data_IF_339760379530
#
_entry.id   IF_339760379530
#
_cell.length_a   1.000
_cell.length_b   1.000
_cell.length_c   1.000
_cell.angle_alpha   90.00
_cell.angle_beta   90.00
_cell.angle_gamma   90.00
#
_symmetry.space_group_name_H-M   'P 1'
#
loop_
_entity.id
_entity.type
_entity.pdbx_description
1 polymer ?
#
# COMPACT_ATOMS: atom_id res chain seq x y z
N UNK A 1 -16.80 -16.54 50.41
CA UNK A 1 -17.40 -16.89 48.50
C UNK A 1 -16.38 -16.25 47.96
N UNK A 2 -15.21 -16.74 47.69
CA UNK A 2 -13.97 -16.77 46.97
C UNK A 2 -14.33 -16.54 45.36
N UNK A 3 -14.74 -15.11 44.61
CA UNK A 3 -14.48 -15.49 43.54
C UNK A 3 -13.07 -15.57 42.95
N UNK A 4 -13.25 -16.67 42.23
CA UNK A 4 -11.63 -17.13 41.44
C UNK A 4 -12.00 -15.72 40.27
N UNK A 5 -11.48 -14.74 40.15
CA UNK A 5 -10.89 -14.02 38.82
C UNK A 5 -10.32 -14.95 38.11
N UNK A 6 -10.47 -15.81 36.75
CA UNK A 6 -9.61 -16.02 36.47
C UNK A 6 -9.39 -15.35 35.05
N UNK A 7 -7.94 -14.72 35.83
CA UNK A 7 -7.23 -14.49 34.63
C UNK A 7 -6.73 -14.82 33.27
N UNK A 8 -7.16 -15.11 32.46
CA UNK A 8 -7.12 -15.66 30.83
C UNK A 8 -5.35 -14.95 30.52
N UNK A 9 -4.72 -15.68 30.79
CA UNK A 9 -3.23 -15.82 29.97
C UNK A 9 -3.52 -15.83 28.45
N UNK A 10 -3.46 -14.49 27.98
CA UNK A 10 -3.45 -14.41 26.34
C UNK A 10 -2.06 -15.36 26.04
N UNK A 11 -2.15 -15.96 25.52
CA UNK A 11 -0.96 -16.71 25.55
C UNK A 11 -0.54 -16.19 24.19
N UNK A 12 0.53 -15.31 24.05
CA UNK A 12 0.95 -14.56 22.85
C UNK A 12 2.03 -15.77 21.87
N UNK A 13 1.23 -15.97 20.33
CA UNK A 13 2.10 -16.89 19.41
C UNK A 13 3.69 -16.70 19.88
N UNK A 14 4.20 -17.34 19.34
CA UNK A 14 5.62 -17.46 19.88
C UNK A 14 6.49 -17.18 18.70
N UNK A 15 6.26 -16.45 17.69
CA UNK A 15 6.76 -16.00 16.47
C UNK A 15 5.99 -14.90 15.43
N UNK A 16 5.18 -13.75 16.01
CA UNK A 16 4.77 -12.58 15.39
C UNK A 16 6.46 -11.99 14.84
N UNK A 17 6.02 -11.51 13.69
CA UNK A 17 6.85 -11.00 12.86
C UNK A 17 7.10 -9.49 12.64
N UNK A 18 7.95 -8.72 13.09
CA UNK A 18 7.76 -7.42 12.98
C UNK A 18 7.96 -6.75 11.34
N UNK A 19 7.98 -5.50 11.53
CA UNK A 19 8.04 -4.87 10.04
C UNK A 19 9.19 -4.95 9.05
N UNK A 20 10.07 -4.84 9.76
CA UNK A 20 11.51 -4.98 9.50
C UNK A 20 11.64 -6.45 9.04
N UNK A 21 11.28 -7.62 9.64
CA UNK A 21 11.47 -8.74 9.35
C UNK A 21 10.20 -9.54 8.01
N UNK A 22 9.36 -8.55 7.78
CA UNK A 22 8.70 -8.94 6.32
C UNK A 22 9.13 -7.92 5.36
N UNK A 23 9.85 -7.12 5.61
CA UNK A 23 10.79 -6.60 4.68
C UNK A 23 12.13 -7.40 3.95
N UNK A 24 12.40 -8.21 5.18
CA UNK A 24 13.90 -9.02 5.30
C UNK A 24 13.49 -10.10 4.06
N UNK A 25 12.18 -11.03 4.57
CA UNK A 25 12.00 -12.04 3.85
C UNK A 25 11.25 -11.98 2.23
N UNK A 26 10.81 -10.32 2.10
CA UNK A 26 10.37 -10.07 0.99
C UNK A 26 11.74 -10.09 0.28
N UNK A 27 12.52 -9.28 0.31
CA UNK A 27 13.81 -8.47 -0.53
C UNK A 27 14.68 -9.89 -0.77
N UNK A 28 14.81 -10.79 0.53
CA UNK A 28 16.03 -11.79 -0.05
C UNK A 28 15.25 -12.70 -1.10
N UNK A 29 13.86 -13.18 -0.82
CA UNK A 29 12.75 -13.53 -2.27
C UNK A 29 12.81 -13.47 -3.47
N UNK A 30 13.53 -12.08 -3.32
CA UNK A 30 13.02 -10.78 -5.02
C UNK A 30 12.70 -11.63 -6.26
N UNK A 31 14.23 -11.89 -6.30
CA UNK A 31 14.23 -12.70 -7.87
C UNK A 31 13.19 -13.65 -8.19
N UNK A 32 12.85 -14.40 -7.43
CA UNK A 32 11.89 -15.58 -7.02
C UNK A 32 10.38 -14.29 -7.25
N UNK A 33 10.04 -14.12 -6.86
CA UNK A 33 8.67 -12.93 -6.88
C UNK A 33 8.67 -12.06 -8.15
N UNK A 34 10.05 -11.82 -8.89
CA UNK A 34 10.41 -11.35 -10.59
C UNK A 34 10.13 -12.30 -11.04
N UNK A 35 10.75 -13.12 -11.25
CA UNK A 35 10.05 -14.63 -12.29
C UNK A 35 8.60 -14.78 -11.98
N UNK A 36 8.00 -14.63 -10.83
CA UNK A 36 7.10 -15.51 -11.02
C UNK A 36 5.86 -14.43 -11.33
N UNK A 37 6.17 -13.03 -11.78
CA UNK A 37 5.38 -11.54 -12.04
C UNK A 37 5.21 -12.36 -13.61
N UNK A 38 3.42 -11.74 -14.02
CA UNK A 38 2.85 -12.11 -14.89
C UNK A 38 1.65 -11.07 -15.40
N UNK A 39 2.19 -10.72 -16.60
CA UNK A 39 0.69 -10.19 -16.90
C UNK A 39 -0.52 -10.24 -17.60
N UNK A 40 -1.49 -10.73 -17.33
CA UNK A 40 -2.88 -11.14 -18.40
C UNK A 40 -2.33 -10.91 -20.01
N UNK A 41 -2.56 -11.89 -20.49
CA UNK A 41 -1.78 -11.67 -21.99
C UNK A 41 -3.55 -10.99 -22.69
N UNK A 42 -4.34 -10.92 -22.27
CA UNK A 42 -5.31 -10.28 -22.48
C UNK A 42 -5.51 -8.54 -22.74
N UNK A 43 -4.98 -7.89 -21.59
CA UNK A 43 -4.30 -6.90 -21.24
C UNK A 43 -3.91 -5.85 -22.45
N UNK A 44 -2.58 -6.69 -23.02
CA UNK A 44 -1.97 -6.06 -23.70
C UNK A 44 -2.21 -6.57 -25.05
N UNK A 45 -2.68 -7.69 -25.50
CA UNK A 45 -3.32 -8.29 -26.72
C UNK A 45 -4.58 -7.81 -27.21
N UNK A 46 -5.51 -7.02 -26.80
CA UNK A 46 -6.56 -6.53 -27.10
C UNK A 46 -7.82 -7.08 -27.24
N UNK A 47 -8.03 -7.77 -26.22
CA UNK A 47 -9.45 -8.93 -25.92
C UNK A 47 -8.96 -10.44 -26.37
N UNK A 48 -7.44 -10.80 -26.90
CA UNK A 48 -7.41 -12.37 -27.07
C UNK A 48 -7.35 -12.87 -25.83
N UNK A 49 -7.35 -14.26 -25.58
CA UNK A 49 -7.45 -14.84 -24.43
C UNK A 49 -5.84 -15.74 -24.90
N UNK A 50 -4.91 -14.52 -24.33
CA UNK A 50 -3.55 -15.37 -24.55
C UNK A 50 -3.26 -16.03 -22.98
N UNK A 51 -1.79 -16.79 -23.13
CA UNK A 51 -1.58 -17.08 -21.68
C UNK A 51 -0.56 -15.92 -21.06
N UNK A 52 -0.61 -15.64 -19.52
CA UNK A 52 -0.23 -14.70 -19.25
C UNK A 52 1.18 -14.30 -19.71
N UNK A 53 1.64 -13.49 -20.20
CA UNK A 53 3.22 -12.99 -20.35
C UNK A 53 3.94 -12.64 -19.11
N UNK A 54 5.14 -13.22 -19.31
CA UNK A 54 6.38 -13.02 -17.93
C UNK A 54 6.35 -11.21 -17.69
N UNK A 55 6.39 -10.66 -16.49
CA UNK A 55 6.79 -9.44 -16.73
C UNK A 55 8.12 -9.07 -16.87
N UNK A 56 8.84 -8.10 -17.36
CA UNK A 56 10.24 -7.81 -17.60
C UNK A 56 10.82 -7.00 -16.34
N UNK A 57 11.71 -7.37 -15.36
CA UNK A 57 12.32 -6.31 -14.36
C UNK A 57 13.84 -6.26 -14.94
N UNK A 58 14.31 -5.06 -15.02
CA UNK A 58 16.07 -4.92 -15.74
C UNK A 58 17.02 -4.87 -13.87
N UNK A 59 17.63 -5.34 -14.04
CA UNK A 59 18.44 -4.78 -12.71
C UNK A 59 18.24 -5.04 -11.63
N UNK A 60 18.27 -6.68 -11.54
CA UNK A 60 17.09 -7.46 -10.37
C UNK A 60 18.20 -7.13 -8.98
N UNK A 61 19.38 -7.42 -9.50
CA UNK A 61 20.36 -7.67 -8.21
C UNK A 61 20.88 -6.11 -7.90
N UNK A 62 20.73 -5.10 -8.44
CA UNK A 62 20.67 -3.57 -8.09
C UNK A 62 19.45 -3.30 -7.66
N UNK A 63 18.69 -3.55 -7.45
CA UNK A 63 17.44 -3.38 -7.28
C UNK A 63 17.28 -3.93 -5.86
N UNK A 64 17.50 -5.37 -5.98
CA UNK A 64 17.70 -5.96 -4.14
C UNK A 64 18.49 -5.25 -3.35
N UNK A 65 19.93 -5.09 -3.88
CA UNK A 65 20.71 -3.80 -3.13
C UNK A 65 20.22 -2.51 -2.36
N UNK A 66 19.64 -1.93 -3.46
CA UNK A 66 18.91 -0.96 -3.59
C UNK A 66 17.60 -0.45 -2.30
N UNK A 67 17.11 -1.74 -2.69
CA UNK A 67 15.84 -2.07 -0.78
C UNK A 67 16.08 -2.28 -0.08
N UNK A 68 17.05 -3.09 -0.23
CA UNK A 68 18.09 -3.82 1.19
C UNK A 68 18.57 -2.24 2.20
N UNK A 69 19.47 -1.66 1.40
CA UNK A 69 20.24 -0.32 1.74
C UNK A 69 18.63 0.51 2.70
N UNK A 70 17.36 0.71 1.77
CA UNK A 70 16.45 1.19 2.16
C UNK A 70 15.94 0.83 3.18
N UNK A 71 15.82 -0.67 3.38
CA UNK A 71 14.88 -1.13 4.58
C UNK A 71 15.93 -1.26 5.97
N UNK A 72 17.33 -1.25 5.48
CA UNK A 72 18.26 -0.98 6.67
C UNK A 72 18.54 0.30 7.12
N UNK A 73 17.78 1.35 6.10
CA UNK A 73 18.49 2.86 6.58
C UNK A 73 17.42 3.07 7.96
N UNK A 74 17.97 3.91 8.46
CA UNK A 74 17.45 4.64 10.62
C UNK A 74 16.47 5.36 9.70
N UNK A 75 15.75 6.09 8.48
CA UNK A 75 14.41 6.29 8.31
C UNK A 75 13.47 5.70 8.22
N UNK A 76 13.97 4.96 7.58
CA UNK A 76 12.89 3.49 6.93
C UNK A 76 12.52 2.66 8.75
N UNK A 77 13.69 2.34 9.39
CA UNK A 77 13.65 1.74 10.84
C UNK A 77 12.67 2.72 11.65
N UNK A 78 13.03 3.80 11.80
CA UNK A 78 12.36 4.88 12.83
C UNK A 78 10.62 4.70 12.39
N UNK A 79 10.48 4.74 10.81
CA UNK A 79 8.82 5.03 10.22
C UNK A 79 8.22 3.78 10.92
N UNK A 80 9.52 2.42 10.75
CA UNK A 80 8.24 1.11 11.07
C UNK A 80 7.88 0.75 12.59
N UNK A 81 9.01 1.47 13.54
CA UNK A 81 9.06 1.60 15.09
C UNK A 81 7.54 2.37 15.12
N UNK A 82 7.28 3.70 14.39
CA UNK A 82 6.03 4.48 14.95
C UNK A 82 4.88 3.61 14.29
N UNK A 83 4.86 2.68 13.25
CA UNK A 83 3.39 2.51 12.92
C UNK A 83 3.45 0.85 13.67
N UNK A 84 4.62 0.16 14.21
CA UNK A 84 4.56 -0.40 14.97
C UNK A 84 3.68 -0.03 16.42
N UNK A 85 4.55 0.87 16.98
CA UNK A 85 3.65 1.14 18.18
C UNK A 85 2.38 2.14 18.22
N UNK A 86 2.40 2.34 17.16
CA UNK A 86 0.65 2.73 16.81
C UNK A 86 -0.45 1.53 16.74
N UNK A 87 0.19 0.43 16.03
CA UNK A 87 -0.93 -0.09 16.00
C UNK A 87 -0.49 -1.46 17.13
N UNK A 88 0.22 -1.09 18.02
CA UNK A 88 0.32 -1.88 19.69
C UNK A 88 -0.48 -1.00 20.40
N UNK A 89 -0.74 0.26 20.09
CA UNK A 89 -1.30 1.38 20.69
C UNK A 89 -2.93 1.11 20.95
N UNK A 90 -3.01 0.74 19.78
CA UNK A 90 -4.55 0.82 18.53
C UNK A 90 -4.96 -0.88 19.79
N UNK A 91 -3.73 -2.11 19.74
CA UNK A 91 -4.35 -3.18 20.23
C UNK A 91 -4.93 -2.80 21.44
N UNK A 92 -3.86 -2.47 21.90
CA UNK A 92 -4.29 -2.57 23.66
C UNK A 92 -5.53 -1.66 24.22
N UNK A 93 -6.14 -0.79 23.31
CA UNK A 93 -7.27 -0.41 23.83
C UNK A 93 -8.63 -1.44 23.82
N UNK A 94 -9.01 -1.37 24.89
CA UNK A 94 -10.61 -1.78 25.57
C UNK A 94 -11.34 -2.38 24.62
N UNK A 95 -11.77 -0.46 24.49
CA UNK A 95 -12.92 0.07 23.77
C UNK A 95 -12.69 0.99 22.86
N UNK A 96 -13.91 1.18 21.76
CA UNK A 96 -13.60 2.45 21.31
C UNK A 96 -13.65 4.00 21.83
N UNK A 97 -12.82 4.78 21.91
CA UNK A 97 -12.40 6.25 22.26
C UNK A 97 -12.28 6.90 21.31
N UNK A 98 -11.94 8.18 22.06
CA UNK A 98 -12.24 9.28 20.73
C UNK A 98 -10.49 9.10 20.19
N UNK A 99 -9.36 8.48 20.86
CA UNK A 99 -8.03 8.22 20.14
C UNK A 99 -8.32 7.11 19.03
N UNK A 100 -9.23 5.99 18.84
CA UNK A 100 -9.63 4.66 18.33
C UNK A 100 -10.12 5.86 16.84
N UNK A 101 -11.12 6.65 17.55
CA UNK A 101 -11.79 7.36 16.07
C UNK A 101 -11.15 8.00 15.26
N UNK A 102 -9.99 8.48 15.95
CA UNK A 102 -8.96 9.31 15.12
C UNK A 102 -7.94 8.63 14.65
N UNK A 103 -7.76 7.04 15.25
CA UNK A 103 -6.60 6.26 14.69
C UNK A 103 -7.19 5.92 13.41
N UNK A 104 -8.78 5.47 13.25
CA UNK A 104 -9.37 5.03 11.62
C UNK A 104 -9.56 6.70 11.15
N UNK A 105 -9.84 7.21 11.33
CA UNK A 105 -9.17 8.74 10.66
C UNK A 105 -8.36 8.71 9.91
N UNK A 106 -7.13 8.82 10.89
CA UNK A 106 -5.65 9.26 9.93
C UNK A 106 -5.51 7.79 9.07
N UNK A 107 -5.74 6.34 9.64
CA UNK A 107 -4.93 5.43 8.77
C UNK A 107 -5.73 5.53 7.75
N UNK A 108 -6.91 5.76 7.60
CA UNK A 108 -8.00 5.85 6.32
C UNK A 108 -7.03 6.49 5.63
N UNK A 109 -6.79 7.81 5.79
CA UNK A 109 -6.23 9.07 5.30
C UNK A 109 -4.66 8.33 4.59
N UNK A 110 -4.08 7.78 5.22
CA UNK A 110 -2.77 7.42 5.08
C UNK A 110 -2.70 6.48 3.89
N UNK A 111 -4.14 5.99 3.05
CA UNK A 111 -4.29 4.73 2.29
C UNK A 111 -5.31 5.80 1.16
N UNK A 112 -6.34 6.45 1.10
CA UNK A 112 -7.31 7.11 -0.03
C UNK A 112 -6.51 7.26 -0.65
N UNK A 113 -5.67 8.03 -0.70
CA UNK A 113 -4.73 9.02 -1.89
C UNK A 113 -3.46 7.85 -2.57
N UNK A 114 -3.18 6.77 -2.15
CA UNK A 114 -2.54 6.15 -2.72
C UNK A 114 -3.36 5.31 -3.90
N UNK A 115 -4.81 4.81 -3.89
CA UNK A 115 -5.38 4.68 -5.25
C UNK A 115 -5.45 5.69 -6.04
N UNK A 116 -5.69 6.72 -5.72
CA UNK A 116 -5.79 8.30 -6.64
C UNK A 116 -4.59 8.50 -7.18
N UNK A 117 -3.22 8.00 -6.90
CA UNK A 117 -1.76 7.98 -7.29
C UNK A 117 -2.04 6.92 -8.54
N UNK A 118 -2.12 5.69 -8.50
CA UNK A 118 -2.61 4.68 -9.71
C UNK A 118 -3.65 5.28 -10.84
N UNK A 119 -4.51 5.35 -10.05
CA UNK A 119 -5.46 5.92 -11.58
C UNK A 119 -4.98 7.07 -11.97
N UNK A 120 -4.45 8.43 -11.45
CA UNK A 120 -3.97 9.21 -12.19
C UNK A 120 -2.92 9.03 -12.91
N UNK A 121 -1.98 8.18 -12.71
CA UNK A 121 -0.88 7.64 -13.37
C UNK A 121 -1.77 7.33 -14.84
N UNK A 122 -2.85 6.15 -14.95
CA UNK A 122 -3.29 5.73 -15.53
C UNK A 122 -4.09 6.70 -17.21
N UNK A 123 -4.64 7.44 -16.21
CA UNK A 123 -4.98 8.89 -16.94
C UNK A 123 -4.16 9.80 -17.49
N UNK A 124 -3.39 10.26 -17.23
CA UNK A 124 -2.16 10.70 -17.20
C UNK A 124 -1.67 9.60 -18.81
N UNK A 125 -1.37 8.83 -18.69
CA UNK A 125 -0.74 7.77 -19.78
C UNK A 125 -2.07 7.56 -20.67
N UNK A 126 -3.19 7.70 -20.61
CA UNK A 126 -4.62 7.39 -21.37
C UNK A 126 -4.50 8.92 -22.81
N UNK A 127 -4.03 10.11 -21.93
CA UNK A 127 -4.22 11.35 -22.63
C UNK A 127 -3.02 11.74 -23.54
N UNK A 128 -2.20 10.38 -23.55
CA UNK A 128 -0.92 10.74 -24.74
C UNK A 128 -1.36 9.62 -25.65
N UNK A 129 -2.94 8.75 -25.65
CA UNK A 129 -2.75 7.30 -26.34
C UNK A 129 -2.80 7.26 -27.97
N UNK A 130 -3.64 8.29 -28.20
CA UNK A 130 -4.20 8.76 -29.28
C UNK A 130 -3.02 9.37 -30.46
N UNK A 131 -1.77 9.59 -29.93
CA UNK A 131 -0.76 10.45 -30.74
C UNK A 131 0.36 9.14 -30.31
N UNK A 132 0.51 7.99 -30.23
CA UNK A 132 1.21 7.10 -30.44
C UNK A 132 1.41 6.14 -31.04
N UNK A 133 2.93 6.16 -31.81
CA UNK A 133 2.84 5.56 -33.10
C UNK A 133 2.55 4.44 -33.03
N UNK A 134 2.61 3.78 -34.20
CA UNK A 134 2.57 1.81 -34.15
C UNK A 134 3.26 1.10 -33.39
N UNK A 135 5.02 1.50 -34.05
CA UNK A 135 6.13 0.69 -33.21
C UNK A 135 5.95 1.38 -31.97
N UNK A 136 5.46 2.11 -31.18
CA UNK A 136 5.70 2.10 -29.80
C UNK A 136 4.20 1.55 -28.82
N UNK A 137 3.80 1.32 -29.63
CA UNK A 137 2.42 0.62 -29.13
C UNK A 137 2.26 -0.71 -27.94
N UNK A 138 3.26 -1.18 -28.09
CA UNK A 138 3.58 -2.46 -27.51
C UNK A 138 4.33 -2.44 -26.10
N UNK A 139 5.05 -1.14 -26.25
CA UNK A 139 5.72 -0.49 -25.06
C UNK A 139 4.72 0.40 -24.13
N UNK A 140 3.99 1.07 -24.75
CA UNK A 140 2.97 1.73 -23.91
C UNK A 140 1.72 0.87 -23.53
N UNK A 141 1.63 -0.71 -24.06
CA UNK A 141 0.49 -1.48 -23.45
C UNK A 141 1.25 -1.99 -22.53
N UNK A 142 2.27 -2.11 -22.27
CA UNK A 142 3.03 -3.35 -21.01
C UNK A 142 2.79 -2.50 -20.18
N UNK A 143 3.13 -1.09 -20.33
CA UNK A 143 2.93 0.29 -19.02
C UNK A 143 1.95 -0.36 -17.97
N UNK A 144 0.57 0.10 -19.29
CA UNK A 144 -0.98 0.10 -18.86
C UNK A 144 -1.49 -0.70 -18.24
N UNK A 145 -0.85 -2.10 -19.20
CA UNK A 145 -1.22 -3.75 -18.05
C UNK A 145 -0.46 -3.62 -16.60
N UNK A 146 0.94 -3.18 -16.61
CA UNK A 146 1.05 -2.96 -15.04
C UNK A 146 0.46 -2.41 -14.10
N UNK A 147 0.31 -1.14 -14.89
CA UNK A 147 -0.47 -0.13 -13.83
C UNK A 147 -2.26 -0.79 -13.74
N UNK A 148 -2.58 -1.02 -14.58
CA UNK A 148 -3.87 -1.98 -14.55
C UNK A 148 -3.76 -3.22 -13.12
N UNK A 149 -2.38 -3.90 -13.26
CA UNK A 149 -2.46 -4.43 -11.78
C UNK A 149 -2.41 -3.98 -10.77
N UNK A 150 -1.88 -2.92 -10.42
CA UNK A 150 -1.80 -2.05 -9.36
C UNK A 150 -3.02 -1.41 -8.57
N UNK A 151 -3.93 -0.78 -9.87
CA UNK A 151 -4.97 0.02 -9.84
C UNK A 151 -6.25 -0.86 -9.25
N UNK A 152 -6.35 -1.99 -10.12
CA UNK A 152 -7.57 -3.28 -10.51
C UNK A 152 -8.41 -3.57 -8.55
N UNK A 153 -7.40 -3.83 -8.21
CA UNK A 153 -7.63 -4.15 -6.32
C UNK A 153 -8.42 -2.87 -5.40
N UNK A 154 -7.87 -1.63 -6.08
CA UNK A 154 -8.09 -0.66 -5.05
C UNK A 154 -9.30 -0.05 -5.53
N UNK A 155 -9.77 -0.27 -6.83
CA UNK A 155 -11.22 -0.08 -7.49
C UNK A 155 -12.18 -1.20 -7.41
N UNK A 156 -11.68 -2.08 -6.44
CA UNK A 156 -12.80 -3.16 -6.09
C UNK A 156 -13.77 -3.64 -7.72
N UNK A 157 -12.42 -3.73 -8.64
CA UNK A 157 -13.57 -4.35 -9.98
C UNK A 157 -13.21 -6.32 -9.59
N UNK A 158 -14.86 -6.30 -9.26
CA UNK A 158 -15.09 -7.79 -9.43
C UNK A 158 -15.50 -7.71 -7.85
N UNK A 159 -15.25 -7.09 -6.80
CA UNK A 159 -15.31 -7.15 -5.56
C UNK A 159 -15.66 -5.84 -5.04
N UNK A 160 -15.82 -5.48 -3.55
CA UNK A 160 -15.73 -4.68 -2.95
C UNK A 160 -14.76 -3.59 -3.37
N UNK A 161 -14.78 -2.49 -3.08
CA UNK A 161 -13.35 -1.59 -3.45
C UNK A 161 -12.80 -0.96 -2.10
N UNK A 162 -11.71 -0.97 -1.97
CA UNK A 162 -11.10 -0.39 -0.64
C UNK A 162 -11.61 0.20 0.24
N UNK A 163 -12.81 1.37 0.20
CA UNK A 163 -13.15 1.89 1.07
C UNK A 163 -14.67 1.34 1.76
N UNK A 164 -15.22 0.45 0.63
CA UNK A 164 -16.45 -0.56 1.65
C UNK A 164 -15.53 -1.79 2.30
N UNK A 165 -14.34 -2.04 1.97
CA UNK A 165 -14.17 -2.83 3.02
C UNK A 165 -13.35 -2.78 3.86
N UNK A 166 -12.89 -0.88 3.98
CA UNK A 166 -12.82 -0.66 5.65
C UNK A 166 -13.62 0.25 6.24
N UNK A 167 -14.80 0.47 5.65
CA UNK A 167 -16.02 0.47 6.50
C UNK A 167 -16.43 -0.84 6.98
N UNK A 168 -16.58 -1.57 6.31
CA UNK A 168 -17.33 -3.17 7.27
C UNK A 168 -15.81 -3.64 8.49
N UNK A 169 -14.59 -3.18 8.40
CA UNK A 169 -14.04 -3.78 9.38
C UNK A 169 -14.27 -2.36 10.63
N UNK A 170 -14.41 -1.15 10.41
CA UNK A 170 -14.90 -0.20 11.22
C UNK A 170 -16.32 -0.32 11.92
N UNK A 171 -16.99 -0.27 11.38
CA UNK A 171 -18.15 -0.75 11.89
C UNK A 171 -18.75 -2.10 12.41
N UNK A 172 -17.54 -3.24 12.42
CA UNK A 172 -17.12 -4.74 13.51
C UNK A 172 -16.76 -3.68 14.66
N UNK A 173 -15.72 -2.96 14.55
CA UNK A 173 -15.50 -2.52 15.91
C UNK A 173 -15.73 -1.71 16.70
N UNK A 174 -17.65 -1.14 15.94
CA UNK A 174 -18.45 0.38 16.66
C UNK A 174 -17.90 1.50 16.30
N UNK A 175 -16.77 1.59 15.24
CA UNK A 175 -15.91 2.88 15.49
C UNK A 175 -16.88 3.96 13.95
N UNK A 176 -17.75 3.50 13.62
CA UNK A 176 -18.64 4.04 12.19
C UNK A 176 -18.72 5.75 12.08
N UNK A 177 -18.12 6.74 13.34
CA UNK A 177 -18.12 7.36 13.20
C UNK A 177 -16.93 8.18 13.08
N UNK A 178 -16.08 7.45 12.80
CA UNK A 178 -14.38 8.03 12.48
C UNK A 178 -14.38 8.86 11.16
N UNK A 179 -15.35 8.36 10.67
CA UNK A 179 -15.52 9.53 9.43
C UNK A 179 -16.21 11.26 9.41
N UNK A 180 -16.10 11.79 10.73
CA UNK A 180 -16.47 12.22 11.09
C UNK A 180 -14.93 13.73 11.24
N UNK A 181 -15.24 15.16 10.54
CA UNK A 181 -14.15 15.45 10.62
C UNK A 181 -12.73 16.20 11.94
N UNK A 182 -13.85 16.09 12.67
CA UNK A 182 -13.47 16.43 14.31
C UNK A 182 -12.26 14.80 15.05
N UNK A 183 -12.31 14.23 14.10
CA UNK A 183 -11.10 12.99 13.99
C UNK A 183 -10.05 13.01 13.42
N UNK A 184 -9.55 14.14 12.53
CA UNK A 184 -8.96 14.28 11.47
C UNK A 184 -7.66 14.05 12.28
N UNK A 185 -6.04 13.51 11.73
CA UNK A 185 -5.15 13.50 12.15
C UNK A 185 -4.40 14.83 11.76
N UNK A 186 -3.77 15.35 12.01
CA UNK A 186 -2.75 16.80 10.99
C UNK A 186 -1.81 15.68 10.17
N UNK A 187 -1.09 15.22 10.90
CA UNK A 187 0.12 14.56 10.75
C UNK A 187 -0.18 13.49 8.96
N UNK A 188 -1.56 12.59 9.28
CA UNK A 188 -2.04 11.97 8.14
C UNK A 188 -2.55 12.75 7.02
N UNK A 189 -3.17 13.63 7.54
CA UNK A 189 -3.41 14.91 5.89
C UNK A 189 -2.61 15.38 5.20
N UNK A 190 -1.53 15.70 5.98
CA UNK A 190 0.03 16.71 5.23
C UNK A 190 0.58 15.17 4.64
N UNK A 191 0.32 13.88 5.09
CA UNK A 191 0.79 12.68 4.12
C UNK A 191 -0.08 12.52 3.09
N UNK A 192 -0.83 12.55 2.96
CA UNK A 192 -2.47 12.56 1.92
C UNK A 192 -2.11 14.05 0.88
N UNK A 193 -1.67 15.12 1.46
CA UNK A 193 -1.24 16.24 0.54
C UNK A 193 0.16 15.95 -0.33
N UNK A 194 0.72 15.40 0.56
CA UNK A 194 2.09 14.61 -0.26
C UNK A 194 1.48 14.36 -1.36
N UNK A 195 0.88 13.14 -0.92
CA UNK A 195 1.00 12.10 -2.33
C UNK A 195 -0.19 12.61 -3.21
N UNK A 196 -1.10 13.58 -3.08
CA UNK A 196 -1.68 14.61 -4.30
C UNK A 196 -1.00 15.00 -4.88
N UNK A 197 -0.15 15.91 -4.42
CA UNK A 197 0.78 16.93 -5.11
C UNK A 197 1.79 15.86 -6.20
N UNK A 198 2.09 14.45 -5.62
CA UNK A 198 3.08 13.77 -6.73
C UNK A 198 2.08 12.91 -7.62
N UNK A 199 1.25 12.81 -7.36
CA UNK A 199 0.55 11.64 -8.41
C UNK A 199 -0.92 12.01 -8.83
N UNK A 200 -1.88 13.08 -8.25
CA UNK A 200 -3.05 13.67 -8.63
C UNK A 200 -3.23 14.98 -8.64
N UNK A 201 -2.34 15.99 -8.12
CA UNK A 201 -2.63 17.21 -8.48
C UNK A 201 -1.91 17.57 -10.49
N UNK A 202 -2.86 18.89 -10.92
CA UNK A 202 -2.55 19.15 -12.12
C UNK A 202 -0.83 19.73 -12.39
N UNK A 203 -0.32 18.55 -13.22
CA UNK A 203 0.90 19.02 -13.55
C UNK A 203 0.47 19.64 -15.44
N UNK A 204 1.14 21.20 -14.61
CA UNK A 204 1.10 22.25 -15.99
C UNK A 204 2.15 21.76 -17.12
N UNK A 205 3.12 21.06 -17.06
CA UNK A 205 3.67 21.17 -18.36
C UNK A 205 3.44 20.57 -19.09
N UNK A 206 3.76 21.14 -20.54
CA UNK A 206 3.28 20.46 -21.65
C UNK A 206 3.23 18.98 -21.50
N UNK A 207 2.20 18.65 -22.78
CA UNK A 207 2.19 16.90 -23.03
C UNK A 207 3.55 16.53 -23.22
N UNK A 208 4.24 15.28 -22.73
CA UNK A 208 5.76 14.71 -23.58
C UNK A 208 6.52 15.74 -23.51
N UNK A 209 6.96 16.81 -22.77
CA UNK A 209 8.29 17.65 -22.01
C UNK A 209 8.64 16.69 -21.17
N UNK A 210 10.15 17.18 -21.14
CA UNK A 210 10.82 16.38 -20.45
C UNK A 210 10.46 16.20 -19.00
N UNK A 211 9.74 17.50 -18.84
CA UNK A 211 9.23 17.62 -17.41
C UNK A 211 8.08 16.35 -16.93
N UNK A 212 7.39 16.69 -18.12
CA UNK A 212 5.91 16.18 -18.11
C UNK A 212 6.10 14.46 -17.73
N UNK A 213 7.19 13.89 -18.58
CA UNK A 213 7.73 12.99 -18.14
C UNK A 213 8.46 12.25 -16.73
N UNK A 214 9.24 13.35 -16.33
CA UNK A 214 9.42 13.35 -15.02
C UNK A 214 8.82 13.19 -14.07
N UNK A 215 7.55 14.25 -14.04
CA UNK A 215 6.29 14.03 -13.23
C UNK A 215 5.50 12.83 -13.13
N UNK A 216 6.03 11.93 -14.60
CA UNK A 216 4.77 10.90 -14.24
C UNK A 216 6.03 9.57 -13.73
N UNK A 217 6.93 9.77 -14.10
CA UNK A 217 8.22 8.53 -13.32
C UNK A 217 8.04 8.74 -11.97
N UNK A 218 8.14 10.11 -11.65
CA UNK A 218 8.29 10.15 -9.92
C UNK A 218 6.76 9.85 -8.98
N UNK A 219 5.50 9.59 -9.42
CA UNK A 219 4.61 9.45 -9.60
C UNK A 219 4.21 7.53 -9.57
N UNK A 220 5.05 7.37 -10.17
CA UNK A 220 5.22 5.58 -10.14
C UNK A 220 5.99 5.12 -9.02
N UNK A 221 7.31 5.75 -9.25
CA UNK A 221 8.15 5.69 -8.10
C UNK A 221 7.30 5.41 -6.65
N UNK A 222 7.07 6.62 -6.41
CA UNK A 222 6.04 6.81 -5.33
C UNK A 222 5.00 5.67 -5.00
N UNK A 223 4.47 5.13 -6.20
CA UNK A 223 3.78 4.10 -6.15
C UNK A 223 4.27 2.84 -5.50
N UNK A 224 6.06 2.63 -6.45
CA UNK A 224 6.51 1.76 -5.99
C UNK A 224 6.91 1.58 -4.19
N UNK A 225 7.08 2.72 -3.66
CA UNK A 225 7.23 3.22 -2.18
C UNK A 225 6.26 2.85 -1.55
N UNK A 226 5.08 3.25 -1.90
CA UNK A 226 3.99 2.89 -1.60
C UNK A 226 3.36 1.66 -0.99
N UNK A 227 3.15 0.75 -2.43
CA UNK A 227 3.20 -0.47 -2.16
C UNK A 227 3.82 -1.29 -1.84
N UNK A 228 5.29 -1.32 -1.75
CA UNK A 228 5.86 -2.00 -0.57
C UNK A 228 6.05 -1.57 0.93
N UNK A 229 5.64 -0.62 1.36
CA UNK A 229 5.59 -0.16 3.04
C UNK A 229 4.24 -0.96 2.61
N UNK A 230 2.68 -0.63 2.62
CA UNK A 230 1.95 -1.63 2.66
C UNK A 230 1.79 -3.10 2.84
N UNK A 231 2.94 -3.57 1.57
CA UNK A 231 3.19 -4.87 2.21
C UNK A 231 3.69 -5.41 3.59
N UNK A 232 4.60 -4.79 4.78
CA UNK A 232 5.00 -4.62 5.31
C UNK A 232 3.74 -4.28 6.61
N UNK A 233 3.12 -3.52 6.38
CA UNK A 233 2.56 -2.64 7.27
C UNK A 233 1.12 -3.32 6.89
N UNK A 234 0.65 -4.01 6.34
CA UNK A 234 -0.60 -4.84 6.07
C UNK A 234 -0.32 -6.52 6.92
N UNK A 235 0.76 -6.87 6.34
CA UNK A 235 1.24 -8.12 6.84
C UNK A 235 1.88 -7.97 8.62
N UNK A 236 2.20 -6.96 9.03
CA UNK A 236 2.14 -6.46 10.34
C UNK A 236 0.72 -6.94 11.69
N UNK A 237 -0.12 -5.69 10.78
CA UNK A 237 -1.08 -5.90 11.39
C UNK A 237 -2.46 -6.68 11.50
N UNK A 238 -1.91 -7.83 10.21
CA UNK A 238 -3.21 -9.27 9.81
C UNK A 238 -2.73 -10.35 10.95
N UNK A 239 -1.84 -10.15 11.50
CA UNK A 239 -1.44 -10.92 12.47
C UNK A 239 -1.89 -11.40 13.94
N UNK A 240 -2.92 -9.92 14.16
CA UNK A 240 -3.73 -9.79 15.20
C UNK A 240 -4.73 -9.11 14.70
N UNK A 241 -5.17 -8.61 13.86
CA UNK A 241 -6.52 -8.16 13.56
C UNK A 241 -7.89 -8.96 14.09
N UNK A 242 -7.68 -10.01 13.83
CA UNK A 242 -8.92 -11.31 13.61
C UNK A 242 -8.93 -11.21 15.40
N UNK A 243 -8.51 -11.57 15.91
CA UNK A 243 -7.99 -11.75 17.49
C UNK A 243 -8.99 -10.52 18.37
N UNK A 244 -8.10 -8.87 17.65
CA UNK A 244 -8.64 -7.42 18.00
C UNK A 244 -10.12 -7.48 17.74
N UNK A 245 -10.46 -7.93 16.78
CA UNK A 245 -12.01 -7.87 15.98
C UNK A 245 -12.92 -8.63 17.17
N UNK A 246 -12.50 -10.03 17.41
CA UNK A 246 -13.18 -10.87 18.51
C UNK A 246 -13.02 -10.15 19.97
N UNK A 247 -12.04 -9.80 20.22
CA UNK A 247 -11.77 -9.18 21.48
C UNK A 247 -13.07 -8.32 22.14
N UNK A 248 -12.90 -6.77 21.36
CA UNK A 248 -14.23 -5.91 20.56
C UNK A 248 -15.29 -6.15 20.63
N UNK A 249 -15.51 -6.78 19.57
CA UNK A 249 -16.96 -7.49 19.11
C UNK A 249 -17.35 -8.97 19.48
N UNK A 250 -17.54 -9.46 20.53
CA UNK A 250 -17.53 -10.79 20.69
C UNK A 250 -18.74 -12.24 20.23
N UNK A 251 -19.87 -11.17 19.48
CA UNK A 251 -20.71 -11.79 18.94
C UNK A 251 -20.03 -12.42 17.38
N UNK A 252 -19.04 -12.07 16.84
CA UNK A 252 -17.90 -12.28 15.92
C UNK A 252 -17.04 -13.88 16.20
N UNK A 253 -16.79 -14.27 17.40
CA UNK A 253 -16.82 -15.65 17.67
C UNK A 253 -17.83 -16.61 17.25
N UNK A 254 -19.07 -16.34 17.31
CA UNK A 254 -19.67 -17.34 16.34
C UNK A 254 -19.96 -16.96 15.15
N UNK A 255 -19.94 -16.10 14.80
CA UNK A 255 -19.90 -15.83 13.38
C UNK A 255 -18.84 -15.74 12.51
N UNK A 256 -18.46 -16.72 12.32
CA UNK A 256 -17.36 -16.69 10.85
C UNK A 256 -16.85 -16.27 9.74
N UNK A 257 -18.82 -15.91 8.99
CA UNK A 257 -18.86 -15.27 7.64
C UNK A 257 -18.23 -13.87 8.14
N UNK A 258 -19.05 -13.40 9.36
CA UNK A 258 -19.21 -11.98 9.67
C UNK A 258 -17.49 -11.44 10.18
N UNK A 259 -17.18 -12.29 11.09
CA UNK A 259 -15.57 -12.33 11.26
C UNK A 259 -14.47 -12.28 9.83
N UNK A 260 -15.05 -12.89 8.87
CA UNK A 260 -14.16 -12.88 7.40
C UNK A 260 -14.48 -11.86 6.89
N UNK A 261 -15.78 -10.74 7.08
CA UNK A 261 -15.81 -9.57 5.94
C UNK A 261 -15.24 -8.64 6.66
N UNK A 262 -15.79 -8.65 8.28
CA UNK A 262 -14.75 -7.59 9.04
C UNK A 262 -13.36 -7.23 8.70
N UNK A 263 -12.73 -8.21 8.88
CA UNK A 263 -10.75 -8.34 8.75
C UNK A 263 -10.20 -8.38 7.35
N UNK A 264 -11.75 -8.73 6.42
CA UNK A 264 -11.54 -8.35 4.65
C UNK A 264 -10.62 -7.18 4.25
N UNK A 265 -10.61 -5.79 4.91
CA UNK A 265 -9.76 -5.42 4.51
C UNK A 265 -8.07 -5.69 4.34
N UNK A 266 -8.09 -5.88 5.75
CA UNK A 266 -6.99 -6.06 6.09
C UNK A 266 -6.22 -7.15 5.71
N UNK A 267 -6.57 -8.31 5.44
CA UNK A 267 -6.39 -9.80 4.88
C UNK A 267 -6.17 -9.76 3.32
N UNK A 268 -7.18 -8.85 2.66
CA UNK A 268 -6.90 -8.72 0.99
C UNK A 268 -5.49 -7.77 0.86
N UNK A 269 -5.33 -6.90 1.83
CA UNK A 269 -4.04 -6.17 1.44
C UNK A 269 -2.83 -7.27 2.12
N UNK A 270 -3.10 -8.29 2.97
CA UNK A 270 -1.94 -8.99 3.52
C UNK A 270 -1.30 -10.07 2.31
N UNK A 271 -0.44 -10.88 3.04
CA UNK A 271 0.41 -11.68 2.15
C UNK A 271 1.40 -11.16 1.14
N UNK A 272 1.19 -11.51 -0.34
CA UNK A 272 1.99 -11.44 -1.30
C UNK A 272 1.19 -10.29 -2.23
N UNK A 273 0.11 -9.25 -1.37
CA UNK A 273 -0.69 -8.68 -2.57
C UNK A 273 0.27 -7.17 -2.85
N UNK A 274 0.29 -6.45 -2.02
CA UNK A 274 0.72 -5.21 -1.97
C UNK A 274 2.04 -5.48 -2.71
N UNK A 275 2.87 -6.45 -2.34
CA UNK A 275 4.25 -6.88 -2.53
C UNK A 275 4.52 -6.99 -4.39
N UNK A 276 3.22 -7.70 -4.63
CA UNK A 276 3.02 -7.96 -6.08
C UNK A 276 2.63 -6.29 -6.42
N UNK A 277 1.80 -5.40 -6.29
CA UNK A 277 1.31 -4.28 -6.84
C UNK A 277 2.90 -3.57 -7.02
N UNK A 278 3.85 -3.48 -5.95
CA UNK A 278 5.01 -2.99 -5.73
C UNK A 278 6.05 -3.16 -6.77
N UNK A 279 5.83 -4.67 -7.19
CA UNK A 279 6.61 -5.07 -8.66
C UNK A 279 5.80 -5.04 -9.73
N UNK A 280 4.66 -4.72 -10.03
CA UNK A 280 4.20 -4.10 -11.17
C UNK A 280 4.39 -3.16 -11.32
N UNK A 281 4.43 -2.24 -10.21
CA UNK A 281 4.95 -0.64 -10.33
C UNK A 281 6.24 -0.33 -10.44
N UNK A 282 6.83 -0.94 -10.36
CA UNK A 282 8.36 -0.83 -10.94
C UNK A 282 8.62 -1.44 -11.91
N UNK A 283 7.94 -2.45 -12.45
CA UNK A 283 8.12 -2.93 -13.96
C UNK A 283 7.55 -1.81 -14.75
N UNK A 284 6.29 -1.28 -14.19
CA UNK A 284 5.96 -0.19 -15.00
C UNK A 284 6.18 1.26 -15.40
N UNK A 285 7.16 1.85 -14.30
CA UNK A 285 8.17 2.64 -14.11
C UNK A 285 9.48 2.54 -14.89
N UNK A 286 9.81 1.09 -15.06
CA UNK A 286 10.72 1.18 -16.51
C UNK A 286 10.46 0.59 -17.39
N UNK A 287 9.17 0.11 -17.90
CA UNK A 287 8.64 0.07 -19.10
C UNK A 287 8.55 1.54 -19.38
N UNK A 288 7.63 2.32 -18.64
CA UNK A 288 7.83 3.67 -18.33
C UNK A 288 8.96 4.61 -19.50
N UNK A 289 10.22 4.37 -18.80
CA UNK A 289 11.31 4.59 -18.82
C UNK A 289 11.77 4.06 -20.58
N UNK A 290 11.44 3.19 -20.62
CA UNK A 290 11.47 2.88 -22.41
C UNK A 290 10.81 3.24 -23.45
N UNK A 291 9.90 3.05 -22.99
CA UNK A 291 8.40 4.00 -23.48
C UNK A 291 8.74 5.25 -24.05
N UNK A 292 9.05 6.30 -23.28
CA UNK A 292 9.63 7.64 -22.64
C UNK A 292 11.13 8.20 -23.26
N UNK A 293 11.74 7.12 -23.32
CA UNK A 293 13.06 7.50 -23.71
C UNK A 293 14.04 8.53 -22.70
N UNK A 294 13.16 7.70 -21.23
CA UNK A 294 14.23 8.32 -20.28
C UNK A 294 14.73 7.81 -19.05
N UNK A 295 15.93 7.80 -18.74
CA UNK A 295 16.77 6.58 -17.94
C UNK A 295 16.05 6.32 -16.96
N UNK A 296 16.07 5.10 -16.31
CA UNK A 296 15.36 4.28 -14.46
C UNK A 296 16.79 4.92 -14.12
N UNK A 297 16.96 5.47 -12.76
CA UNK A 297 17.89 5.99 -12.05
C UNK A 297 17.43 5.06 -10.54
N UNK A 298 18.44 4.38 -10.12
CA UNK A 298 17.83 3.28 -8.84
C UNK A 298 18.02 4.12 -7.80
N UNK A 299 19.10 5.30 -7.86
CA UNK A 299 19.39 6.13 -7.01
C UNK A 299 17.98 7.14 -6.50
N UNK A 300 17.55 7.54 -7.54
CA UNK A 300 15.98 8.15 -7.40
C UNK A 300 14.95 7.39 -6.48
N UNK A 301 14.83 6.36 -7.54
CA UNK A 301 13.78 5.36 -6.56
C UNK A 301 14.28 5.47 -5.12
N UNK A 302 15.42 5.47 -4.27
CA UNK A 302 16.07 5.04 -3.17
C UNK A 302 15.78 6.39 -2.47
N UNK A 303 16.26 7.52 -3.20
CA UNK A 303 15.03 9.11 -2.32
C UNK A 303 14.27 8.92 -2.53
N UNK A 304 13.57 8.76 -3.42
CA UNK A 304 12.26 8.73 -3.23
C UNK A 304 11.15 7.84 -2.32
N UNK A 305 11.91 6.41 -2.08
CA UNK A 305 11.18 5.60 -0.94
C UNK A 305 11.61 5.50 0.23
N UNK A 306 12.83 6.66 0.18
CA UNK A 306 13.34 7.33 2.00
C UNK A 306 12.22 8.61 2.35
N UNK A 307 12.15 9.55 1.22
CA UNK A 307 10.98 10.73 1.58
C UNK A 307 9.46 9.82 1.86
N UNK A 308 9.47 8.80 1.20
CA UNK A 308 8.35 8.01 1.30
C UNK A 308 7.79 7.52 3.02
N UNK A 309 8.97 6.87 3.71
CA UNK A 309 8.89 6.34 4.42
C UNK A 309 9.34 7.41 5.76
N UNK A 310 9.78 8.68 5.48
CA UNK A 310 9.57 9.34 6.11
C UNK A 310 8.55 10.16 6.97
N UNK A 311 7.64 10.52 5.38
CA UNK A 311 6.18 11.22 5.50
C UNK A 311 5.60 9.99 6.34
N UNK A 312 5.27 8.80 5.88
CA UNK A 312 4.34 8.27 6.22
C UNK A 312 5.07 7.94 8.17
N UNK A 313 5.82 7.81 8.43
CA UNK A 313 6.28 7.49 9.64
C UNK A 313 5.69 8.29 10.37
N UNK A 314 5.93 9.71 9.98
CA UNK A 314 5.60 10.87 10.86
C UNK A 314 3.53 10.62 10.78
N UNK A 315 3.26 10.32 9.64
CA UNK A 315 1.80 9.75 10.11
C UNK A 315 1.57 9.11 10.74
N UNK A 316 2.44 8.20 10.79
CA UNK A 316 1.98 7.33 12.17
C UNK A 316 2.49 7.70 13.36
N UNK A 317 3.34 8.23 13.26
CA UNK A 317 3.63 8.81 14.92
C UNK A 317 2.57 10.07 14.98
N UNK A 318 2.20 10.88 14.44
CA UNK A 318 0.37 11.38 14.81
C UNK A 318 -0.85 10.49 15.56
N UNK A 319 -0.66 9.25 14.74
CA UNK A 319 -1.75 8.26 14.96
C UNK A 319 -1.66 7.80 16.44
N UNK A 320 -0.23 7.43 17.17
CA UNK A 320 0.55 6.75 18.17
C UNK A 320 -0.08 7.87 19.17
N UNK A 321 0.20 9.41 18.67
CA UNK A 321 0.05 10.39 19.81
C UNK A 321 -1.86 10.35 20.22
N UNK A 322 -2.51 10.28 19.30
CA UNK A 322 -3.92 10.67 18.83
C UNK A 322 -4.48 9.31 19.52
N UNK A 323 -3.69 8.25 19.92
CA UNK A 323 -4.14 7.09 20.58
C UNK A 323 -4.08 7.38 22.21
N UNK A 324 -2.42 7.92 22.38
CA UNK A 324 -2.05 8.04 23.89
C UNK A 324 -3.18 8.98 24.68
N UNK A 325 -3.71 10.14 23.96
CA UNK A 325 -4.50 11.35 24.34
C UNK A 325 -5.69 10.58 24.32
#
# INVERSE_FOLDING_TARGET
MNSNVVKSDVVMPRHQLSMQQFGDVFIEALPRHISALKIPGRVIMGGQRKAAVPAHVDYVSAMQLAMYEVLCHDVTQQAQRWAEKSFNAFLEKERVDEGVLKFFNGWHETHKTTSLVSAKIIMRLAADAGAIPVPRQPLYNNVMAHMHEVAKDDFGLGHEGHDGMYEYMTTAFGASRWVEKQYAVKACNEFSEFLYSVGVAENKSPLRSHEHKQSILAAMMTSVASELWNGREYNYIAQYIGEKLQAVNPTLRADLKALRVAKGYVMGHSGEVENRHGLHALAAAQAYCRFADIEFDIGRLKEVMLDYNDRVGNAFRGLHDALMH
#
